data_IF_080508926956
#
_entry.id   IF_080508926956
#
_cell.length_a   1.000
_cell.length_b   1.000
_cell.length_c   1.000
_cell.angle_alpha   90.00
_cell.angle_beta   90.00
_cell.angle_gamma   90.00
#
_symmetry.space_group_name_H-M   'P 1'
#
loop_
_entity.id
_entity.type
_entity.pdbx_description
1 polymer ?
#
# COMPACT_ATOMS: atom_id res chain seq x y z
N UNK A 1 -14.78 0.78 11.57
CA UNK A 1 -14.28 1.72 11.60
C UNK A 1 -13.85 2.08 9.97
N UNK A 2 -13.42 3.44 9.95
CA UNK A 2 -13.12 4.30 8.77
C UNK A 2 -11.56 4.74 8.50
N UNK A 3 -11.21 3.92 7.39
CA UNK A 3 -9.70 4.24 7.18
C UNK A 3 -10.09 5.31 5.99
N UNK A 4 -9.17 6.67 6.08
CA UNK A 4 -9.24 7.72 5.54
C UNK A 4 -8.28 8.10 4.03
N UNK A 5 -8.05 6.74 3.88
CA UNK A 5 -7.12 6.46 3.21
C UNK A 5 -7.46 4.94 2.28
N UNK A 6 -7.03 4.63 0.56
CA UNK A 6 -7.37 3.57 -0.04
C UNK A 6 -6.21 2.71 1.16
N UNK A 7 -6.36 1.01 0.71
CA UNK A 7 -5.77 0.08 0.97
C UNK A 7 -4.01 -0.03 0.83
N UNK A 8 -3.36 0.08 1.48
CA UNK A 8 -1.89 0.35 1.37
C UNK A 8 -1.22 -1.15 1.22
N UNK A 9 -1.07 -1.59 0.23
CA UNK A 9 -0.64 -2.74 -0.75
C UNK A 9 0.72 -2.85 -1.06
N UNK A 10 1.25 -1.60 -1.40
CA UNK A 10 2.65 -2.45 -1.63
C UNK A 10 3.45 -1.26 -0.77
N UNK A 11 4.80 -2.02 -0.47
CA UNK A 11 5.80 -0.75 -0.33
C UNK A 11 6.47 0.51 -0.19
N UNK A 12 6.53 1.90 -0.18
CA UNK A 12 7.11 3.28 -0.90
C UNK A 12 8.59 2.80 -0.83
N UNK A 13 8.82 3.28 -2.15
CA UNK A 13 10.63 3.26 -2.20
C UNK A 13 10.62 4.92 -2.57
N UNK A 14 9.65 5.87 -1.89
CA UNK A 14 10.39 7.45 -2.61
C UNK A 14 10.63 8.07 -1.22
N UNK A 15 10.91 7.03 -0.04
CA UNK A 15 11.45 8.12 0.90
C UNK A 15 10.50 7.97 2.65
N UNK A 16 8.83 7.07 1.95
CA UNK A 16 7.79 7.04 3.08
C UNK A 16 8.68 5.58 3.85
N UNK A 17 8.87 5.63 5.17
CA UNK A 17 9.50 4.44 5.88
C UNK A 17 7.84 3.82 5.89
N UNK A 18 7.65 2.73 5.23
CA UNK A 18 6.82 1.10 4.95
C UNK A 18 7.44 -0.01 5.68
N UNK A 19 6.96 -1.11 6.28
CA UNK A 19 7.29 -2.55 6.27
C UNK A 19 7.18 -3.03 4.76
N UNK A 20 7.84 -4.07 4.61
CA UNK A 20 7.62 -5.10 3.39
C UNK A 20 5.84 -5.22 3.24
N UNK A 21 6.40 -5.72 1.79
CA UNK A 21 4.76 -5.84 1.32
C UNK A 21 3.75 -7.05 1.93
N UNK A 22 4.49 -8.29 2.60
CA UNK A 22 4.55 -9.53 3.13
C UNK A 22 3.33 -9.27 4.92
N UNK A 23 4.35 -7.92 5.24
CA UNK A 23 4.08 -7.19 6.32
C UNK A 23 2.72 -6.26 6.48
N UNK A 24 2.59 -5.73 4.89
CA UNK A 24 1.48 -5.15 5.01
C UNK A 24 0.00 -6.30 5.02
N UNK A 25 -0.87 -5.95 5.81
CA UNK A 25 -2.04 -6.42 6.21
C UNK A 25 -2.61 -6.81 4.68
N UNK A 26 -3.15 -5.27 3.98
CA UNK A 26 -4.05 -4.93 2.99
C UNK A 26 -3.45 -5.72 1.53
N UNK A 27 -2.20 -6.34 1.85
CA UNK A 27 -1.33 -6.90 0.69
C UNK A 27 -1.45 -8.40 0.65
N UNK A 28 -2.26 -9.13 1.28
CA UNK A 28 -2.80 -10.76 1.85
C UNK A 28 -4.22 -11.15 2.00
N UNK A 29 -5.11 -10.23 2.81
CA UNK A 29 -6.08 -9.92 2.81
C UNK A 29 -6.76 -9.26 2.50
N UNK A 30 -8.07 -9.55 1.95
CA UNK A 30 -9.37 -8.79 1.92
C UNK A 30 -10.11 -8.15 3.01
N UNK A 31 -10.93 -6.72 2.52
CA UNK A 31 -11.35 -5.98 3.38
C UNK A 31 -12.29 -6.89 4.43
N UNK A 32 -12.72 -7.76 4.45
CA UNK A 32 -13.83 -8.35 5.21
C UNK A 32 -12.57 -9.44 5.74
N UNK A 33 -11.33 -10.04 5.83
CA UNK A 33 -10.58 -10.69 6.74
C UNK A 33 -10.37 -9.41 7.55
N UNK A 34 -9.88 -8.56 7.03
CA UNK A 34 -9.33 -7.32 8.13
C UNK A 34 -10.07 -6.79 8.80
N UNK A 35 -11.55 -6.99 8.47
CA UNK A 35 -12.03 -6.42 9.45
C UNK A 35 -11.98 -7.19 10.56
N UNK A 36 -12.72 -8.56 10.34
CA UNK A 36 -12.48 -9.59 11.28
C UNK A 36 -11.29 -9.33 12.31
N UNK A 37 -10.42 -9.51 11.36
CA UNK A 37 -8.97 -9.38 12.41
C UNK A 37 -8.57 -8.66 13.34
N UNK A 38 -9.51 -7.23 12.72
CA UNK A 38 -8.99 -6.11 14.00
C UNK A 38 -10.45 -6.26 15.10
N UNK A 39 -11.46 -7.21 14.59
CA UNK A 39 -12.59 -7.25 15.55
C UNK A 39 -13.59 -6.03 15.61
N UNK A 40 -13.73 -5.10 14.01
CA UNK A 40 -14.63 -4.02 13.90
C UNK A 40 -15.99 -5.14 13.46
N UNK A 41 -17.16 -3.69 13.26
CA UNK A 41 -18.23 -4.58 13.34
C UNK A 41 -18.36 -3.91 11.77
N UNK A 42 -17.86 -3.11 10.99
CA UNK A 42 -17.31 -2.69 9.99
C UNK A 42 -16.20 -2.04 9.73
N UNK A 43 -15.50 -2.39 8.66
CA UNK A 43 -14.96 -1.86 7.96
C UNK A 43 -14.75 -1.32 6.43
N UNK A 44 -14.27 0.39 6.00
CA UNK A 44 -13.85 0.60 4.61
C UNK A 44 -13.10 1.56 4.70
N UNK A 45 -12.26 1.75 3.67
CA UNK A 45 -11.43 2.54 3.12
C UNK A 45 -12.35 3.38 1.89
N UNK A 46 -11.33 4.93 2.01
CA UNK A 46 -11.37 5.68 0.94
C UNK A 46 -11.18 5.16 -0.53
N UNK A 47 -11.62 5.00 -1.56
CA UNK A 47 -11.15 4.69 -3.01
C UNK A 47 -9.96 5.33 -3.45
N UNK A 48 -8.96 4.79 -3.61
CA UNK A 48 -8.27 5.38 -4.30
C UNK A 48 -8.91 6.29 -5.65
N UNK A 49 -9.80 6.39 -5.87
CA UNK A 49 -9.93 7.78 -6.85
C UNK A 49 -10.60 8.76 -6.17
N UNK A 50 -11.37 8.49 -5.40
CA UNK A 50 -11.78 9.67 -4.33
C UNK A 50 -10.42 10.31 -3.39
N UNK A 51 -9.82 9.79 -3.12
CA UNK A 51 -8.47 10.33 -3.10
C UNK A 51 -7.98 10.72 -4.01
N UNK A 52 -7.48 10.51 -5.46
CA UNK A 52 -6.68 11.51 -6.33
C UNK A 52 -7.85 12.63 -6.39
N UNK A 53 -9.27 12.54 -6.61
CA UNK A 53 -9.84 13.64 -7.02
C UNK A 53 -9.99 14.39 -5.82
N UNK A 54 -9.73 14.14 -4.48
CA UNK A 54 -9.84 15.04 -3.51
C UNK A 54 -8.30 16.20 -3.49
N UNK A 55 -7.09 15.22 -4.20
CA UNK A 55 -6.13 16.34 -4.55
C UNK A 55 -6.25 17.31 -5.02
N UNK A 56 -7.30 17.39 -6.12
CA UNK A 56 -7.30 18.51 -7.28
C UNK A 56 -5.98 18.24 -8.65
N UNK A 57 -5.55 17.13 -8.26
CA UNK A 57 -4.54 16.93 -9.36
C UNK A 57 -4.63 15.63 -10.03
N UNK A 58 -4.19 15.34 -11.47
CA UNK A 58 -4.33 14.20 -12.05
C UNK A 58 -3.94 13.36 -11.25
N UNK A 59 -4.08 11.74 -11.94
CA UNK A 59 -3.86 10.56 -11.59
C UNK A 59 -2.59 10.33 -11.82
N UNK A 60 -2.22 10.84 -13.00
CA UNK A 60 -0.63 10.38 -13.62
C UNK A 60 0.37 11.42 -13.20
N UNK A 61 -0.37 12.36 -12.54
CA UNK A 61 0.60 13.91 -11.12
C UNK A 61 0.54 13.23 -9.74
N UNK A 62 0.02 12.27 -9.44
CA UNK A 62 0.11 11.65 -8.09
C UNK A 62 0.41 10.73 -7.73
N UNK A 63 1.77 10.74 -7.07
CA UNK A 63 2.13 8.79 -6.68
C UNK A 63 1.13 7.81 -6.35
N UNK A 64 0.58 7.21 -6.92
CA UNK A 64 -0.76 5.90 -6.37
C UNK A 64 0.50 4.86 -5.61
N UNK A 65 1.50 4.54 -6.27
CA UNK A 65 2.46 3.09 -6.27
C UNK A 65 1.91 2.68 -4.76
N UNK A 66 1.75 3.02 -3.62
CA UNK A 66 2.01 2.53 -2.82
C UNK A 66 0.27 1.43 -2.33
N UNK A 67 -0.60 1.92 -3.10
CA UNK A 67 -2.33 1.88 -3.48
C UNK A 67 -1.73 0.75 -4.64
N UNK A 68 -1.47 1.30 -5.93
CA UNK A 68 -1.58 -0.16 -6.99
C UNK A 68 -0.73 -0.45 -7.51
N UNK A 69 0.73 -0.49 -7.23
CA UNK A 69 1.72 -0.96 -7.38
C UNK A 69 2.35 -0.25 -8.74
N UNK A 70 1.95 0.71 -9.04
CA UNK A 70 2.43 1.41 -10.42
C UNK A 70 3.88 2.42 -9.64
N UNK A 71 4.79 1.82 -9.96
CA UNK A 71 5.85 2.85 -9.81
C UNK A 71 6.32 3.89 -11.03
N UNK A 72 5.98 5.14 -11.40
CA UNK A 72 6.23 5.89 -12.61
C UNK A 72 7.61 6.15 -12.38
N UNK A 73 8.89 5.98 -11.16
CA UNK A 73 10.03 5.84 -11.36
C UNK A 73 10.74 4.45 -10.93
N UNK A 74 11.75 4.30 -11.98
CA UNK A 74 12.45 2.30 -11.68
C UNK A 74 13.12 3.20 -10.50
N UNK A 75 12.85 1.81 -9.60
CA UNK A 75 13.56 1.53 -8.29
C UNK A 75 15.03 0.51 -8.13
N UNK A 76 15.85 1.28 -8.23
CA UNK A 76 17.05 0.64 -7.97
C UNK A 76 17.33 -0.55 -7.11
N UNK A 77 18.19 -1.69 -7.59
CA UNK A 77 18.20 -2.71 -7.35
C UNK A 77 18.32 -3.17 -5.67
N UNK A 78 19.39 -2.27 -5.41
CA UNK A 78 19.85 -2.02 -4.25
C UNK A 78 18.57 -1.31 -2.88
N UNK A 79 17.95 -0.61 -3.59
CA UNK A 79 16.70 -0.06 -2.50
C UNK A 79 15.57 -1.04 -2.42
N UNK A 80 15.25 -1.85 -3.69
CA UNK A 80 14.05 -3.00 -3.70
C UNK A 80 14.91 -3.88 -2.66
N UNK A 81 16.06 -4.27 -3.22
CA UNK A 81 16.64 -5.22 -1.84
C UNK A 81 16.93 -4.84 -0.64
N UNK A 82 16.96 -3.63 -0.03
CA UNK A 82 17.30 -2.83 1.41
C UNK A 82 15.86 -3.28 2.03
N UNK A 83 14.69 -3.09 1.08
CA UNK A 83 13.91 -3.49 1.81
C UNK A 83 13.06 -4.67 1.79
N UNK A 84 13.39 -5.32 1.04
CA UNK A 84 13.24 -7.28 0.77
C UNK A 84 14.21 -7.37 1.37
N UNK A 85 15.34 -7.38 2.37
CA UNK A 85 16.89 -7.45 2.70
C UNK A 85 17.02 -9.05 3.63
N UNK A 86 15.62 -9.19 4.14
CA UNK A 86 15.43 -10.44 5.26
C UNK A 86 14.74 -11.20 4.77
N UNK A 87 14.09 -11.35 3.87
CA UNK A 87 13.37 -12.51 3.24
C UNK A 87 13.74 -14.05 2.40
N UNK A 88 15.23 -13.68 2.19
CA UNK A 88 16.10 -14.34 1.35
C UNK A 88 16.24 -15.99 2.21
N UNK A 89 15.08 -16.47 2.77
CA UNK A 89 14.92 -18.03 2.75
C UNK A 89 13.62 -18.33 3.70
N UNK A 90 12.52 -18.50 2.54
CA UNK A 90 11.13 -19.48 2.40
C UNK A 90 11.22 -19.72 0.85
N UNK A 91 11.74 -21.23 0.53
CA UNK A 91 11.42 -21.72 -0.36
C UNK A 91 10.77 -23.37 0.11
#
# INVERSE_FOLDING_TARGET
MRITSPEVMWPCFYGIDTDTREQLIASSHSVDEIRDYIGADSLAYLSLDALVRSTSTEKDKFCCACFDGEYPVEIPESVRQGKLGLESFCG
#
